data_IF_664852939836
#
_entry.id   IF_664852939836
#
_cell.length_a   1.000
_cell.length_b   1.000
_cell.length_c   1.000
_cell.angle_alpha   90.00
_cell.angle_beta   90.00
_cell.angle_gamma   90.00
#
_symmetry.space_group_name_H-M   'P 1'
#
loop_
_entity.id
_entity.type
_entity.pdbx_description
1 polymer ?
#
# COMPACT_ATOMS: atom_id res chain seq x y z
N UNK A 1 -78.37 35.30 -28.45
CA UNK A 1 -77.43 34.50 -29.42
C UNK A 1 -75.87 34.73 -28.45
N UNK A 2 -75.34 33.40 -28.22
CA UNK A 2 -74.70 32.87 -28.65
C UNK A 2 -73.65 32.41 -29.48
N UNK A 3 -72.81 32.00 -29.61
CA UNK A 3 -71.89 30.49 -28.73
C UNK A 3 -70.65 30.65 -27.87
N UNK A 4 -70.58 29.73 -26.96
CA UNK A 4 -69.90 29.55 -26.39
C UNK A 4 -68.56 28.43 -27.34
N UNK A 5 -67.26 28.54 -27.38
CA UNK A 5 -67.01 26.89 -27.74
C UNK A 5 -65.98 26.68 -26.33
N UNK A 6 -66.07 25.38 -25.53
CA UNK A 6 -65.90 25.58 -24.67
C UNK A 6 -64.05 24.55 -24.70
N UNK A 7 -63.04 24.96 -24.15
CA UNK A 7 -62.10 23.87 -23.78
C UNK A 7 -61.75 23.47 -22.34
N UNK A 8 -62.96 22.17 -21.79
CA UNK A 8 -62.58 21.48 -19.97
C UNK A 8 -61.34 20.87 -19.90
N UNK A 9 -60.94 21.30 -19.19
CA UNK A 9 -60.32 19.98 -18.15
C UNK A 9 -59.13 19.54 -18.03
N UNK A 10 -58.41 18.94 -17.39
CA UNK A 10 -58.36 19.02 -16.25
C UNK A 10 -56.95 18.78 -15.30
N UNK A 11 -56.81 19.41 -14.26
CA UNK A 11 -55.20 18.79 -13.30
C UNK A 11 -54.62 17.65 -13.75
N UNK A 12 -53.05 17.98 -13.66
CA UNK A 12 -52.29 17.32 -12.00
C UNK A 12 -51.12 17.69 -11.47
N UNK A 13 -50.63 18.06 -10.71
CA UNK A 13 -49.54 18.05 -9.48
C UNK A 13 -48.82 16.69 -9.49
N UNK A 14 -48.00 17.18 -9.98
CA UNK A 14 -46.59 15.89 -9.67
C UNK A 14 -45.00 16.90 -9.69
N UNK A 15 -44.72 16.69 -8.35
CA UNK A 15 -43.58 17.08 -7.82
C UNK A 15 -42.60 16.31 -8.49
N UNK A 16 -41.45 16.74 -9.11
CA UNK A 16 -40.70 16.51 -9.18
C UNK A 16 -39.14 16.83 -8.38
N UNK A 17 -39.53 16.01 -7.22
CA UNK A 17 -38.08 15.75 -6.56
C UNK A 17 -36.85 15.40 -7.62
N UNK A 18 -36.21 16.12 -8.31
CA UNK A 18 -34.52 15.57 -8.87
C UNK A 18 -33.88 15.28 -7.92
N UNK A 19 -34.14 13.87 -7.33
CA UNK A 19 -32.74 13.50 -6.17
C UNK A 19 -31.97 13.62 -6.93
N UNK A 20 -30.66 14.51 -6.60
CA UNK A 20 -29.14 14.42 -6.88
C UNK A 20 -28.91 12.86 -6.35
N UNK A 21 -28.53 12.22 -7.10
CA UNK A 21 -27.61 10.70 -6.58
C UNK A 21 -26.59 11.77 -6.52
N UNK A 22 -26.10 12.11 -5.05
CA UNK A 22 -24.61 12.12 -5.29
C UNK A 22 -24.52 10.62 -5.02
N UNK A 23 -23.74 10.24 -5.98
CA UNK A 23 -22.55 9.20 -5.71
C UNK A 23 -22.15 9.22 -5.06
N UNK A 24 -21.47 8.65 -3.52
CA UNK A 24 -20.34 8.98 -3.01
C UNK A 24 -19.08 8.60 -3.81
N UNK A 25 -18.46 9.15 -4.09
CA UNK A 25 -17.02 9.49 -4.66
C UNK A 25 -16.21 8.54 -3.78
N UNK A 26 -16.21 7.54 -3.52
CA UNK A 26 -15.35 6.22 -2.74
C UNK A 26 -13.69 6.91 -3.66
N UNK A 27 -13.31 7.99 -3.41
CA UNK A 27 -11.97 7.82 -3.76
C UNK A 27 -11.70 8.69 -2.44
N UNK A 28 -11.50 8.21 -1.49
CA UNK A 28 -11.43 8.45 0.15
C UNK A 28 -9.76 7.81 -0.14
N UNK A 29 -8.76 8.29 -0.29
CA UNK A 29 -7.54 7.63 -0.50
C UNK A 29 -7.55 6.61 0.64
N UNK A 30 -7.38 5.32 0.37
CA UNK A 30 -7.16 4.49 1.19
C UNK A 30 -6.01 4.26 2.13
N UNK A 31 -5.76 4.08 3.07
CA UNK A 31 -4.64 4.13 4.28
C UNK A 31 -3.99 2.73 3.85
N UNK A 32 -2.95 2.69 3.43
CA UNK A 32 -2.05 1.39 3.49
C UNK A 32 -1.36 0.86 4.66
N UNK A 33 -1.41 1.63 5.50
CA UNK A 33 -1.24 1.45 6.49
C UNK A 33 -1.80 1.53 7.66
N UNK A 34 -1.42 0.66 8.94
CA UNK A 34 -2.70 0.51 9.69
C UNK A 34 -2.55 2.10 10.82
N UNK A 35 -2.64 2.49 11.95
CA UNK A 35 -2.48 3.57 12.80
C UNK A 35 -1.49 2.80 13.40
N UNK A 36 -1.72 2.05 14.14
CA UNK A 36 0.08 1.69 15.07
C UNK A 36 1.18 1.14 13.86
N UNK A 37 1.08 0.89 12.69
CA UNK A 37 2.03 1.09 11.78
C UNK A 37 2.80 2.81 11.26
N UNK A 38 1.78 3.43 11.43
CA UNK A 38 1.82 5.22 10.78
C UNK A 38 2.58 5.39 12.70
N UNK A 39 2.34 4.90 13.68
CA UNK A 39 3.04 5.67 14.40
C UNK A 39 4.56 4.52 14.57
N UNK A 40 4.93 3.46 14.69
CA UNK A 40 5.91 2.49 13.89
C UNK A 40 6.59 3.33 13.26
N UNK A 41 6.51 4.03 11.84
CA UNK A 41 7.05 4.68 10.97
C UNK A 41 7.61 6.46 11.94
N UNK A 42 6.93 6.51 12.50
CA UNK A 42 7.37 7.69 12.93
C UNK A 42 8.20 7.63 14.06
N UNK A 43 8.12 6.85 15.00
CA UNK A 43 9.14 6.31 16.21
C UNK A 43 10.58 6.07 15.41
N UNK A 44 10.47 5.52 14.27
CA UNK A 44 12.06 4.82 13.74
C UNK A 44 12.28 5.95 13.29
N UNK A 45 13.11 6.68 13.32
CA UNK A 45 13.41 7.65 12.64
C UNK A 45 14.96 7.54 12.09
N UNK A 46 15.52 5.92 12.38
CA UNK A 46 17.13 5.58 11.48
C UNK A 46 16.31 4.79 10.32
N UNK A 47 16.60 5.58 9.12
CA UNK A 47 16.23 4.85 7.69
C UNK A 47 16.02 2.96 7.75
N UNK A 48 16.97 1.96 8.40
CA UNK A 48 16.99 0.73 8.66
C UNK A 48 16.01 0.21 9.48
N UNK A 49 15.87 1.05 10.55
CA UNK A 49 14.63 0.68 11.32
C UNK A 49 13.18 1.03 10.52
N UNK A 50 13.16 2.17 10.23
CA UNK A 50 11.81 2.81 9.27
C UNK A 50 11.98 1.94 7.78
N UNK A 51 12.61 0.72 7.64
CA UNK A 51 12.24 0.13 6.32
C UNK A 51 12.24 -0.80 7.33
N UNK A 52 12.80 -1.55 8.05
CA UNK A 52 12.18 -2.96 9.17
C UNK A 52 10.53 -2.52 9.37
N UNK A 53 9.85 -1.46 9.42
CA UNK A 53 8.66 -1.18 9.59
C UNK A 53 7.78 -1.30 8.35
N UNK A 54 8.03 -0.75 7.16
CA UNK A 54 7.55 -1.25 5.98
C UNK A 54 7.55 -2.54 5.80
N UNK A 55 9.18 -3.04 5.74
CA UNK A 55 8.68 -4.71 5.17
C UNK A 55 7.63 -5.29 6.18
N UNK A 56 8.04 -5.29 7.70
CA UNK A 56 6.80 -6.12 8.76
C UNK A 56 5.02 -5.66 8.19
N UNK A 57 5.16 -4.41 7.41
CA UNK A 57 3.75 -3.96 7.33
C UNK A 57 3.52 -4.69 6.12
N UNK A 58 4.59 -5.28 4.84
CA UNK A 58 4.21 -5.52 3.80
C UNK A 58 3.80 -6.87 4.23
N UNK A 59 4.42 -7.97 4.90
CA UNK A 59 4.73 -8.78 4.81
C UNK A 59 3.38 -9.71 5.89
N UNK A 60 2.60 -8.38 6.58
CA UNK A 60 1.58 -8.42 7.49
C UNK A 60 0.75 -8.71 6.25
N UNK A 61 0.18 -7.98 5.28
CA UNK A 61 -0.54 -7.75 4.16
C UNK A 61 -0.53 -9.58 3.25
N UNK A 62 0.55 -9.92 3.39
CA UNK A 62 1.13 -11.04 2.31
C UNK A 62 0.56 -12.30 3.04
N UNK A 63 0.74 -12.12 4.38
CA UNK A 63 0.35 -12.93 5.64
C UNK A 63 -1.16 -12.94 5.70
N UNK A 64 -2.22 -11.66 5.67
CA UNK A 64 -3.28 -11.96 5.50
C UNK A 64 -4.28 -12.38 3.79
N UNK A 65 -3.38 -12.64 3.33
CA UNK A 65 -3.53 -13.07 1.69
C UNK A 65 -3.63 -14.80 2.30
N UNK A 66 -2.65 -14.91 2.76
CA UNK A 66 -2.21 -16.25 2.20
C UNK A 66 -2.81 -16.99 3.61
N UNK A 67 -3.39 -16.65 5.13
CA UNK A 67 -3.27 -17.08 6.24
C UNK A 67 -3.80 -16.09 7.27
N UNK A 68 -5.19 -15.55 6.98
CA UNK A 68 -5.71 -14.63 7.68
C UNK A 68 -5.40 -14.67 9.63
N UNK A 69 -5.37 -16.19 9.67
CA UNK A 69 -5.37 -16.28 11.36
C UNK A 69 -3.88 -16.13 11.92
N UNK A 70 -3.14 -16.68 11.32
CA UNK A 70 -1.72 -16.16 11.40
C UNK A 70 -1.57 -14.42 11.33
N UNK A 71 -1.80 -13.92 10.21
CA UNK A 71 -1.93 -12.25 10.08
C UNK A 71 -2.59 -11.84 11.50
N UNK A 72 -3.69 -12.03 11.77
CA UNK A 72 -4.45 -11.47 13.68
C UNK A 72 -3.37 -11.83 14.76
N UNK A 73 -2.21 -12.60 15.05
CA UNK A 73 -1.50 -12.59 16.21
C UNK A 73 -0.94 -11.40 16.48
N UNK A 74 -0.39 -10.78 15.73
CA UNK A 74 0.34 -9.48 15.84
C UNK A 74 -0.70 -8.14 16.02
N UNK A 75 -2.08 -8.56 16.06
CA UNK A 75 -3.25 -7.58 15.66
C UNK A 75 -2.93 -6.50 16.72
N UNK A 76 -2.49 -6.68 18.14
CA UNK A 76 -2.96 -5.65 19.58
C UNK A 76 -1.62 -4.49 19.38
N UNK A 77 -0.23 -5.44 18.62
CA UNK A 77 0.89 -4.45 18.52
C UNK A 77 1.08 -3.58 17.51
N UNK A 78 0.13 -4.08 15.97
CA UNK A 78 0.46 -3.44 14.88
C UNK A 78 -0.60 -3.15 14.61
N UNK A 79 -1.88 -2.88 14.88
CA UNK A 79 -3.29 -2.96 14.54
C UNK A 79 -4.12 -4.11 13.81
N UNK A 80 -4.67 -4.09 13.43
CA UNK A 80 -5.90 -5.01 12.48
C UNK A 80 -5.85 -4.76 11.01
N UNK A 81 -5.17 -5.70 10.15
CA UNK A 81 -5.08 -5.29 8.94
C UNK A 81 -6.28 -5.88 8.20
N UNK A 82 -6.98 -4.65 7.38
CA UNK A 82 -8.26 -5.43 6.90
C UNK A 82 -8.60 -4.78 5.38
N UNK A 83 -9.50 -5.52 4.75
CA UNK A 83 -9.46 -4.96 3.64
C UNK A 83 -10.21 -6.46 2.42
N UNK A 84 -10.15 -6.30 1.34
CA UNK A 84 -10.15 -7.76 0.35
C UNK A 84 -8.92 -7.77 0.15
N UNK A 85 -8.93 -9.21 -0.96
CA UNK A 85 -7.47 -9.79 -1.36
C UNK A 85 -7.32 -8.59 -1.95
N UNK A 86 -7.96 -7.75 -3.23
CA UNK A 86 -7.04 -6.97 -3.97
C UNK A 86 -6.89 -5.59 -3.29
N UNK A 87 -7.26 -5.22 -2.49
CA UNK A 87 -6.81 -4.29 -1.61
C UNK A 87 -5.75 -4.53 -1.03
N UNK A 88 -5.07 -5.50 -0.14
CA UNK A 88 -4.17 -5.63 0.29
C UNK A 88 -3.09 -6.67 -0.62
N UNK A 89 -3.55 -6.33 -1.62
CA UNK A 89 -2.08 -6.75 -2.99
C UNK A 89 -1.84 -4.81 -3.46
N UNK A 90 -2.88 -4.23 -3.34
CA UNK A 90 -2.93 -2.73 -3.44
C UNK A 90 -1.89 -1.97 -2.10
N UNK A 91 -1.95 -1.92 -1.18
CA UNK A 91 -1.56 -1.70 0.33
C UNK A 91 -0.25 -2.67 0.08
N UNK A 92 0.37 -3.65 -0.15
CA UNK A 92 1.84 -4.49 -0.48
C UNK A 92 2.60 -3.06 -1.31
N UNK A 93 2.01 -3.16 -2.48
CA UNK A 93 2.93 -2.10 -3.55
C UNK A 93 2.60 -0.74 -2.66
N UNK A 94 2.12 -0.24 -2.32
CA UNK A 94 1.98 0.75 -1.51
C UNK A 94 2.73 1.24 -0.82
N UNK A 95 3.21 0.24 0.33
CA UNK A 95 3.76 -0.13 1.01
C UNK A 95 5.77 -0.40 0.82
N UNK A 96 6.04 -0.89 -0.56
CA UNK A 96 6.76 -1.44 -0.78
C UNK A 96 7.29 0.01 -1.83
N UNK A 97 6.18 0.74 -2.30
CA UNK A 97 6.74 2.05 -3.09
C UNK A 97 7.43 3.41 -1.96
N UNK A 98 6.27 3.42 -0.64
CA UNK A 98 6.52 4.46 -0.07
C UNK A 98 8.32 3.88 0.94
N UNK A 99 8.72 2.71 1.17
CA UNK A 99 9.78 2.14 1.30
C UNK A 99 10.88 2.99 0.64
N UNK A 100 10.40 2.52 -0.83
CA UNK A 100 11.84 3.03 -1.89
C UNK A 100 11.19 4.52 -1.75
N UNK A 101 10.56 5.07 -1.52
CA UNK A 101 10.34 6.58 -1.23
C UNK A 101 11.25 7.39 0.01
N UNK A 102 11.25 6.59 0.99
CA UNK A 102 12.02 6.74 1.95
C UNK A 102 13.84 6.75 2.07
N UNK A 103 14.17 5.40 1.25
CA UNK A 103 14.95 5.05 1.00
C UNK A 103 15.82 6.88 0.00
N UNK A 104 15.22 6.49 -1.01
CA UNK A 104 15.80 7.44 -2.25
C UNK A 104 15.44 9.26 -1.62
N UNK A 105 14.66 9.51 -0.92
CA UNK A 105 14.94 10.83 -0.20
C UNK A 105 16.12 10.38 0.85
N UNK A 106 16.32 9.57 1.32
CA UNK A 106 17.69 9.87 2.21
C UNK A 106 19.05 9.54 1.36
N UNK A 107 18.43 9.10 0.43
CA UNK A 107 20.03 8.83 -0.64
C UNK A 107 20.15 10.23 -1.33
N UNK A 108 19.12 11.45 -1.60
CA UNK A 108 18.88 12.48 -2.11
C UNK A 108 19.29 13.59 -1.24
N UNK A 109 19.46 13.37 0.15
CA UNK A 109 19.46 14.30 1.37
C UNK A 109 21.13 13.75 1.83
N UNK A 110 21.18 12.36 2.00
CA UNK A 110 22.84 11.76 2.29
C UNK A 110 23.08 10.79 2.03
N UNK A 111 23.91 10.65 0.46
CA UNK A 111 24.47 10.08 -0.39
C UNK A 111 25.08 9.24 0.25
N UNK A 112 26.13 9.12 1.39
CA UNK A 112 27.40 8.78 1.87
C UNK A 112 26.98 7.96 3.16
N UNK A 113 25.73 8.31 3.41
CA UNK A 113 24.88 7.18 4.41
C UNK A 113 25.25 5.41 4.41
N UNK A 114 25.95 4.95 5.81
CA UNK A 114 25.93 3.66 5.25
C UNK A 114 24.56 2.75 5.82
N UNK A 115 23.41 3.97 6.09
CA UNK A 115 21.98 3.28 6.27
C UNK A 115 21.95 3.04 5.11
N UNK A 116 22.27 3.45 3.76
CA UNK A 116 21.49 3.42 2.88
C UNK A 116 21.34 1.98 1.91
N UNK A 117 22.32 2.09 1.85
CA UNK A 117 23.15 0.35 1.46
C UNK A 117 22.42 -0.78 2.47
N UNK A 118 22.45 -0.39 3.52
CA UNK A 118 22.35 -1.26 4.49
C UNK A 118 20.35 -1.36 4.45
N UNK A 119 19.44 -0.47 4.14
CA UNK A 119 18.19 0.00 4.21
C UNK A 119 17.66 -0.88 3.04
N UNK A 120 18.69 -0.72 2.06
CA UNK A 120 18.50 -1.23 0.10
C UNK A 120 18.85 -2.83 0.41
N UNK A 121 19.38 -3.64 0.94
CA UNK A 121 19.59 -4.44 1.40
C UNK A 121 18.55 -5.76 2.16
N UNK A 122 18.14 -4.79 2.98
CA UNK A 122 16.97 -5.40 4.00
C UNK A 122 15.87 -5.62 2.78
N UNK A 123 15.56 -4.43 2.37
CA UNK A 123 14.51 -4.21 1.75
C UNK A 123 14.25 -5.26 0.04
N UNK A 124 15.40 -5.20 -0.25
CA UNK A 124 15.56 -6.50 -1.59
C UNK A 124 15.54 -7.97 -0.78
N UNK A 125 16.33 -8.43 0.41
CA UNK A 125 15.65 -9.50 0.97
C UNK A 125 14.31 -9.64 1.08
N UNK A 126 13.58 -9.14 1.90
CA UNK A 126 12.05 -8.87 2.04
C UNK A 126 11.53 -8.86 0.37
N UNK A 127 11.85 -8.14 -0.44
CA UNK A 127 11.08 -8.59 -2.12
C UNK A 127 11.40 -9.56 -2.33
N UNK A 128 12.31 -10.19 -2.29
CA UNK A 128 13.27 -11.68 -2.96
C UNK A 128 11.98 -12.52 -2.18
N UNK A 129 11.92 -12.29 -1.17
CA UNK A 129 10.38 -13.39 -0.43
C UNK A 129 9.23 -12.93 -0.46
N UNK A 130 8.83 -12.12 -1.31
CA UNK A 130 7.41 -11.62 -1.58
C UNK A 130 7.50 -12.04 -3.14
N UNK A 131 8.42 -11.99 -3.88
CA UNK A 131 8.14 -11.94 -5.38
C UNK A 131 7.86 -13.59 -5.57
N UNK A 132 8.11 -14.78 -5.14
CA UNK A 132 7.84 -16.22 -5.26
C UNK A 132 6.89 -16.32 -4.63
N UNK A 133 6.05 -15.72 -3.67
CA UNK A 133 4.73 -15.79 -2.88
C UNK A 133 3.34 -15.58 -3.46
N UNK A 134 3.94 -13.83 -4.20
CA UNK A 134 3.07 -13.10 -5.09
C UNK A 134 2.70 -14.18 -6.17
N UNK A 135 3.82 -14.52 -7.14
CA UNK A 135 3.43 -15.24 -7.95
C UNK A 135 2.76 -16.17 -8.04
N UNK A 136 2.58 -17.21 -7.03
CA UNK A 136 2.11 -18.23 -6.56
C UNK A 136 0.40 -18.31 -6.95
N UNK A 137 -0.10 -16.62 -6.42
CA UNK A 137 -1.28 -16.21 -5.94
C UNK A 137 -2.13 -15.86 -7.67
N UNK A 138 -1.19 -16.10 -8.78
CA UNK A 138 -1.65 -16.14 -9.70
C UNK A 138 -2.66 -16.94 -10.39
N UNK A 139 -2.07 -17.84 -9.61
CA UNK A 139 -3.46 -18.80 -9.74
C UNK A 139 -4.19 -18.97 -8.37
N UNK A 140 -5.38 -18.26 -8.67
CA UNK A 140 -6.75 -18.23 -7.65
C UNK A 140 -6.74 -17.08 -7.44
N UNK A 141 -6.30 -15.67 -8.65
CA UNK A 141 -7.02 -14.60 -8.76
C UNK A 141 -8.53 -14.68 -8.93
N UNK A 142 -9.56 -13.85 -8.28
CA UNK A 142 -10.81 -13.96 -8.34
C UNK A 142 -11.49 -12.45 -9.53
N UNK A 143 -10.70 -11.55 -9.31
CA UNK A 143 -11.57 -10.64 -10.25
C UNK A 143 -10.18 -9.68 -10.99
N UNK A 144 -10.40 -8.77 -11.96
CA UNK A 144 -9.25 -8.38 -13.06
C UNK A 144 -8.84 -7.17 -12.03
N UNK A 145 -9.40 -6.50 -10.94
CA UNK A 145 -8.90 -5.92 -9.88
C UNK A 145 -7.68 -6.19 -9.30
N UNK A 146 -7.95 -7.44 -8.72
CA UNK A 146 -6.96 -8.40 -7.86
C UNK A 146 -5.71 -8.60 -8.75
N UNK A 147 -6.05 -9.26 -9.56
CA UNK A 147 -5.22 -9.48 -11.09
C UNK A 147 -4.00 -8.20 -10.77
N UNK A 148 -4.79 -7.15 -11.15
CA UNK A 148 -3.54 -5.92 -11.55
C UNK A 148 -3.06 -5.13 -10.47
N UNK A 149 -3.78 -5.44 -9.01
CA UNK A 149 -3.27 -5.13 -7.99
C UNK A 149 -2.02 -6.19 -7.52
N UNK A 150 -1.91 -7.81 -7.81
CA UNK A 150 -1.39 -8.40 -7.98
C UNK A 150 0.00 -7.91 -8.39
N UNK A 151 -0.16 -8.39 -9.96
CA UNK A 151 0.81 -7.81 -10.88
C UNK A 151 1.78 -6.24 -10.44
N UNK A 152 0.91 -4.81 -9.49
CA UNK A 152 1.37 -4.14 -9.25
C UNK A 152 2.35 -4.40 -8.20
N UNK A 153 2.20 -4.87 -7.19
CA UNK A 153 2.86 -5.47 -6.03
C UNK A 153 4.74 -6.54 -6.79
N UNK A 154 3.99 -7.00 -7.70
CA UNK A 154 5.10 -8.23 -8.27
C UNK A 154 6.17 -7.06 -8.81
N UNK A 155 5.48 -6.30 -9.88
CA UNK A 155 6.42 -4.95 -10.43
C UNK A 155 7.58 -4.60 -9.71
N UNK A 156 6.50 -3.88 -8.05
CA UNK A 156 7.28 -2.75 -7.05
C UNK A 156 8.51 -3.80 -6.28
N UNK A 157 7.97 -5.09 -6.40
CA UNK A 157 8.94 -5.86 -5.29
C UNK A 157 10.34 -6.30 -6.16
N UNK A 158 10.39 -6.65 -7.80
CA UNK A 158 11.07 -6.85 -8.48
C UNK A 158 11.74 -6.03 -8.87
N UNK A 159 11.42 -4.56 -9.11
CA UNK A 159 12.17 -3.49 -9.35
C UNK A 159 13.08 -2.96 -7.93
N UNK A 160 12.72 -3.35 -6.93
CA UNK A 160 13.55 -3.28 -5.46
C UNK A 160 14.40 -4.10 -5.91
N UNK A 161 14.27 -5.28 -6.12
CA UNK A 161 15.41 -6.14 -6.42
C UNK A 161 16.66 -6.29 -7.34
N UNK A 162 16.08 -6.02 -8.26
CA UNK A 162 17.00 -5.33 -9.46
C UNK A 162 17.63 -3.82 -9.35
N UNK A 163 17.21 -3.17 -8.34
CA UNK A 163 17.77 -1.89 -7.82
C UNK A 163 19.08 -1.73 -6.81
N UNK A 164 18.55 -3.30 -6.33
CA UNK A 164 19.40 -3.82 -5.40
C UNK A 164 20.97 -4.16 -6.01
N UNK A 165 20.38 -5.31 -7.15
CA UNK A 165 21.21 -5.63 -7.71
C UNK A 165 22.39 -5.05 -8.75
N UNK A 166 21.82 -3.75 -9.29
CA UNK A 166 22.37 -2.77 -10.19
C UNK A 166 23.08 -2.50 -9.07
N UNK A 167 23.40 -1.94 -7.93
CA UNK A 167 23.70 -0.71 -7.28
C UNK A 167 25.11 -2.17 -6.03
N UNK A 168 25.09 -3.67 -6.53
CA UNK A 168 25.68 -3.91 -5.85
C UNK A 168 25.71 -4.40 -4.23
N UNK A 169 24.13 -4.17 -3.50
CA UNK A 169 24.74 -4.67 -2.32
C UNK A 169 24.26 -6.08 -1.89
N UNK A 170 25.16 -5.96 -0.23
CA UNK A 170 25.31 -7.40 -0.32
C UNK A 170 25.21 -7.57 1.34
N UNK A 171 24.98 -8.80 1.70
CA UNK A 171 25.02 -8.61 3.37
C UNK A 171 26.48 -8.08 4.18
N UNK A 172 27.35 -7.97 3.20
CA UNK A 172 28.04 -7.48 4.50
C UNK A 172 27.80 -6.01 4.80
N UNK A 173 26.82 -5.41 3.97
CA UNK A 173 26.43 -4.24 4.15
C UNK A 173 25.55 -3.96 5.52
N UNK A 174 24.97 -4.99 6.08
CA UNK A 174 24.20 -5.23 7.19
C UNK A 174 25.23 -5.11 8.30
N UNK A 175 26.64 -4.95 8.19
CA UNK A 175 27.68 -5.02 9.03
C UNK A 175 28.19 -3.49 10.20
N UNK A 176 27.59 -2.72 8.78
CA UNK A 176 27.70 -1.12 8.98
C UNK A 176 26.76 -0.40 10.00
N UNK A 177 27.65 0.06 11.22
CA UNK A 177 26.76 1.15 12.19
C UNK A 177 26.53 2.08 11.48
N UNK A 178 25.64 2.92 11.88
CA UNK A 178 25.15 4.37 11.74
C UNK A 178 26.65 4.78 12.52
N UNK A 179 27.19 5.80 11.49
CA UNK A 179 28.42 6.40 11.75
C UNK A 179 27.87 7.68 13.06
N UNK A 180 28.79 6.89 14.22
CA UNK A 180 28.67 7.99 15.63
C UNK A 180 28.58 9.10 15.04
N UNK A 181 27.79 10.08 14.82
CA UNK A 181 28.36 11.80 14.94
C UNK A 181 29.11 11.92 16.02
N UNK A 182 30.48 12.43 15.54
CA UNK A 182 31.17 13.14 16.53
C UNK A 182 30.96 14.11 16.87
N UNK A 183 30.55 14.62 17.69
CA UNK A 183 30.48 15.51 19.00
C UNK A 183 31.25 15.56 19.91
#
# INVERSE_FOLDING_TARGET
>A
MNKQKHFKSTALLIALFVSLLASPAEAQKREHLTPEEIEFVRDNQELDKRTEVFIKAAERRMLAVTNSVEASKDKEKWGEVKGTRAQLFYDISKILDEAVVNVDDAAAHNPESPLLRKSLFKLAEAANRLVPQLNKLREGLQSEAEGDNLERALETAQEIVDAAKERGVNAEDLKTKAGKKGN
#
